data_IF_391780934333
#
_entry.id   IF_391780934333
#
_cell.length_a   1.000
_cell.length_b   1.000
_cell.length_c   1.000
_cell.angle_alpha   90.00
_cell.angle_beta   90.00
_cell.angle_gamma   90.00
#
_symmetry.space_group_name_H-M   'P 1'
#
loop_
_entity.id
_entity.type
_entity.pdbx_description
1 polymer ?
#
# COMPACT_ATOMS: atom_id res chain seq x y z
N UNK A 1 -42.63 -4.87 22.50
CA UNK A 1 -44.29 -4.39 22.67
C UNK A 1 -45.03 -5.65 22.90
N UNK A 2 -45.15 -6.44 21.72
CA UNK A 2 -46.23 -7.68 21.35
C UNK A 2 -45.91 -8.77 22.72
N UNK A 3 -45.24 -9.34 22.37
CA UNK A 3 -44.41 -10.28 23.52
C UNK A 3 -44.60 -9.97 25.18
N UNK A 4 -44.69 -8.65 25.17
CA UNK A 4 -45.08 -8.62 26.68
C UNK A 4 -46.82 -9.03 27.04
N UNK A 5 -47.15 -8.47 26.25
CA UNK A 5 -48.58 -9.09 26.45
C UNK A 5 -49.30 -10.50 25.94
N UNK A 6 -48.07 -11.10 25.29
CA UNK A 6 -48.22 -12.57 25.47
C UNK A 6 -48.24 -12.85 26.72
N UNK A 7 -46.96 -12.87 27.34
CA UNK A 7 -46.42 -13.16 28.52
C UNK A 7 -47.22 -12.43 29.63
N UNK A 8 -48.21 -11.59 29.87
CA UNK A 8 -48.95 -10.72 30.74
C UNK A 8 -50.51 -11.96 30.74
N UNK A 9 -50.56 -12.49 29.13
CA UNK A 9 -52.35 -13.27 29.25
C UNK A 9 -51.52 -14.66 29.27
N UNK A 10 -50.57 -15.69 29.31
CA UNK A 10 -50.52 -16.49 29.73
C UNK A 10 -50.56 -16.42 31.32
N UNK A 11 -49.55 -15.39 32.12
CA UNK A 11 -49.68 -15.21 33.59
C UNK A 11 -50.83 -15.32 33.97
N UNK A 12 -52.05 -14.42 33.58
CA UNK A 12 -52.91 -13.90 33.63
C UNK A 12 -54.15 -15.32 33.84
N UNK A 13 -53.67 -15.98 32.56
CA UNK A 13 -54.29 -17.40 32.04
C UNK A 13 -54.25 -18.60 33.43
N UNK A 14 -52.69 -18.64 33.78
CA UNK A 14 -52.73 -19.52 34.46
C UNK A 14 -53.13 -19.33 36.12
N UNK A 15 -53.36 -17.77 36.76
CA UNK A 15 -53.97 -17.98 37.72
C UNK A 15 -55.59 -17.81 37.50
N UNK A 16 -55.67 -17.49 36.59
CA UNK A 16 -57.66 -17.48 36.36
C UNK A 16 -58.51 -19.03 36.57
N UNK A 17 -57.08 -19.63 35.83
CA UNK A 17 -57.87 -21.42 35.88
C UNK A 17 -57.94 -22.11 37.35
N UNK A 18 -56.82 -22.40 38.17
CA UNK A 18 -57.07 -22.48 39.40
C UNK A 18 -57.98 -21.90 40.39
N UNK A 19 -58.04 -20.52 40.29
CA UNK A 19 -59.32 -19.75 40.87
C UNK A 19 -60.64 -19.74 40.67
N UNK A 20 -60.89 -19.75 39.41
CA UNK A 20 -62.27 -20.27 38.51
C UNK A 20 -62.90 -21.81 39.14
N UNK A 21 -61.80 -22.31 39.14
CA UNK A 21 -62.14 -23.90 39.48
C UNK A 21 -62.25 -24.14 40.75
N UNK A 22 -61.42 -23.58 41.82
CA UNK A 22 -61.55 -23.66 43.07
C UNK A 22 -63.22 -22.95 43.50
N UNK A 23 -63.10 -22.15 42.53
CA UNK A 23 -64.88 -21.25 43.53
C UNK A 23 -66.08 -22.44 42.69
N UNK A 24 -65.96 -22.87 42.07
CA UNK A 24 -66.88 -24.05 41.16
C UNK A 24 -66.95 -25.24 41.35
N UNK A 25 -66.53 -25.83 42.39
CA UNK A 25 -66.48 -27.32 42.39
C UNK A 25 -66.48 -27.49 44.10
N UNK A 26 -67.53 -28.31 44.90
CA UNK A 26 -67.67 -28.80 46.02
C UNK A 26 -66.90 -30.42 46.60
N UNK A 27 -66.75 -30.60 45.04
CA UNK A 27 -65.98 -32.01 45.36
C UNK A 27 -64.35 -31.69 44.64
N UNK A 28 -63.61 -32.23 45.90
CA UNK A 28 -62.13 -32.01 46.03
C UNK A 28 -61.42 -32.80 45.10
N UNK A 29 -62.39 -34.25 45.19
CA UNK A 29 -61.30 -35.62 44.10
C UNK A 29 -61.39 -35.33 43.07
N UNK A 30 -63.02 -34.70 42.15
CA UNK A 30 -62.62 -34.51 40.80
C UNK A 30 -61.49 -33.53 40.42
N UNK A 31 -61.54 -32.45 41.02
CA UNK A 31 -60.46 -31.63 40.97
C UNK A 31 -59.08 -32.26 40.84
N UNK A 32 -59.06 -32.84 41.64
CA UNK A 32 -57.77 -33.35 41.48
C UNK A 32 -57.53 -34.50 40.56
N UNK A 33 -58.12 -35.37 39.86
CA UNK A 33 -58.07 -36.50 39.35
C UNK A 33 -58.09 -35.48 38.11
N UNK A 34 -58.85 -34.67 37.48
CA UNK A 34 -58.92 -33.70 36.40
C UNK A 34 -57.36 -32.68 36.29
N UNK A 35 -56.80 -32.40 37.57
CA UNK A 35 -54.93 -31.93 37.77
C UNK A 35 -54.04 -33.01 37.58
N UNK A 36 -54.25 -33.89 37.65
CA UNK A 36 -53.48 -35.11 37.67
C UNK A 36 -53.13 -35.36 35.98
N UNK A 37 -54.95 -35.09 35.01
CA UNK A 37 -54.62 -34.96 33.65
C UNK A 37 -53.75 -34.06 32.84
N UNK A 38 -54.41 -32.64 33.59
CA UNK A 38 -53.50 -31.78 33.33
C UNK A 38 -52.03 -31.54 33.52
N UNK A 39 -51.44 -32.39 34.57
CA UNK A 39 -50.16 -32.91 35.02
C UNK A 39 -49.50 -33.38 33.51
N UNK A 40 -49.82 -34.51 33.49
CA UNK A 40 -49.72 -35.47 32.10
C UNK A 40 -49.41 -34.85 30.90
N UNK A 41 -50.31 -34.25 30.26
CA UNK A 41 -50.44 -33.01 29.12
C UNK A 41 -49.25 -31.82 29.42
N UNK A 42 -49.17 -31.25 30.52
CA UNK A 42 -47.99 -30.25 30.62
C UNK A 42 -46.64 -30.80 30.72
N UNK A 43 -46.95 -32.42 31.33
CA UNK A 43 -45.55 -32.96 30.92
C UNK A 43 -44.87 -33.15 29.56
N UNK A 44 -45.91 -33.08 28.90
CA UNK A 44 -45.62 -33.91 27.33
C UNK A 44 -45.36 -32.49 26.67
N UNK A 45 -46.18 -31.44 26.66
CA UNK A 45 -45.66 -29.94 26.38
C UNK A 45 -44.52 -29.51 27.04
N UNK A 46 -43.55 -29.93 28.41
CA UNK A 46 -43.13 -29.19 28.57
C UNK A 46 -41.49 -30.01 27.86
N UNK A 47 -41.69 -31.52 27.69
CA UNK A 47 -40.84 -32.23 26.66
C UNK A 47 -40.88 -32.21 25.58
N UNK A 48 -41.89 -31.84 24.65
CA UNK A 48 -41.93 -30.98 23.36
C UNK A 48 -41.63 -29.53 22.81
N UNK A 49 -41.39 -28.45 24.08
CA UNK A 49 -40.84 -27.57 24.31
C UNK A 49 -39.59 -27.79 24.43
N UNK A 50 -38.88 -28.50 25.19
CA UNK A 50 -37.53 -29.03 25.14
C UNK A 50 -36.71 -29.43 24.41
N UNK A 51 -37.73 -30.31 23.33
CA UNK A 51 -37.02 -31.17 21.98
C UNK A 51 -37.32 -30.04 21.11
N UNK A 52 -38.07 -28.94 21.07
CA UNK A 52 -37.80 -27.63 20.26
C UNK A 52 -36.74 -26.50 20.14
N UNK A 53 -36.52 -26.85 21.63
CA UNK A 53 -35.12 -26.12 22.39
C UNK A 53 -33.84 -26.85 21.50
N UNK A 54 -33.67 -28.45 21.98
CA UNK A 54 -32.99 -29.24 21.21
C UNK A 54 -32.21 -28.98 19.93
N UNK A 55 -33.14 -28.82 19.13
CA UNK A 55 -33.26 -28.69 17.74
C UNK A 55 -32.97 -27.81 17.14
N UNK A 56 -33.34 -26.50 17.84
CA UNK A 56 -33.21 -25.16 17.39
C UNK A 56 -31.77 -24.21 17.96
N UNK A 57 -31.07 -25.30 19.17
CA UNK A 57 -29.38 -24.95 19.51
C UNK A 57 -28.87 -26.07 18.72
N UNK A 58 -29.03 -26.72 17.71
CA UNK A 58 -28.74 -27.66 16.81
C UNK A 58 -28.70 -26.69 15.56
N UNK A 59 -29.64 -26.30 15.27
CA UNK A 59 -29.39 -25.16 13.76
C UNK A 59 -28.42 -23.82 14.44
N UNK A 60 -28.39 -23.45 15.48
CA UNK A 60 -27.69 -22.15 16.04
C UNK A 60 -26.30 -22.55 16.10
N UNK A 61 -25.80 -23.93 16.45
CA UNK A 61 -24.54 -24.04 16.19
C UNK A 61 -23.90 -24.64 14.73
N UNK A 62 -24.95 -24.84 14.03
CA UNK A 62 -24.51 -24.75 12.66
C UNK A 62 -24.30 -23.11 11.91
N UNK A 63 -25.40 -22.76 12.18
CA UNK A 63 -25.32 -21.36 12.01
C UNK A 63 -23.88 -20.57 12.77
N UNK A 64 -23.58 -21.21 13.28
CA UNK A 64 -21.99 -20.26 14.09
C UNK A 64 -20.81 -20.69 13.59
N UNK A 65 -20.98 -22.12 13.47
CA UNK A 65 -19.66 -22.41 12.46
C UNK A 65 -19.52 -22.21 11.10
N UNK A 66 -20.84 -22.01 10.26
CA UNK A 66 -20.69 -21.38 8.44
C UNK A 66 -20.42 -19.90 8.77
N UNK A 67 -20.93 -19.13 9.77
CA UNK A 67 -20.76 -17.56 9.89
C UNK A 67 -18.97 -17.68 10.34
N UNK A 68 -18.74 -18.80 10.74
CA UNK A 68 -17.44 -18.77 11.36
C UNK A 68 -16.32 -19.14 10.01
N UNK A 69 -16.62 -19.90 9.00
CA UNK A 69 -16.07 -19.90 8.38
C UNK A 69 -15.96 -18.74 7.29
N UNK A 70 -17.47 -18.29 7.03
CA UNK A 70 -17.33 -16.75 6.13
C UNK A 70 -16.44 -15.67 6.53
N UNK A 71 -16.54 -15.74 7.89
CA UNK A 71 -15.60 -14.86 8.23
C UNK A 71 -13.75 -15.10 7.92
N UNK A 72 -13.41 -16.34 8.02
CA UNK A 72 -12.14 -17.09 7.55
C UNK A 72 -12.33 -16.67 6.19
N UNK A 73 -12.78 -17.24 5.13
CA UNK A 73 -12.64 -16.77 3.61
C UNK A 73 -12.73 -14.78 3.79
N UNK A 74 -13.58 -14.50 4.15
CA UNK A 74 -13.67 -13.00 4.24
C UNK A 74 -12.46 -12.15 4.61
N UNK A 75 -11.49 -12.97 5.60
CA UNK A 75 -10.12 -12.21 6.24
C UNK A 75 -9.34 -12.56 5.30
N UNK A 76 -9.16 -13.59 4.47
CA UNK A 76 -7.96 -14.38 3.26
C UNK A 76 -8.79 -13.51 2.33
N UNK A 77 -9.74 -12.96 1.70
CA UNK A 77 -9.96 -11.96 0.37
C UNK A 77 -9.81 -11.06 1.23
N UNK A 78 -9.69 -10.50 2.39
CA UNK A 78 -9.28 -9.12 2.75
C UNK A 78 -7.75 -8.95 3.00
N UNK A 79 -6.60 -10.00 2.93
CA UNK A 79 -5.76 -10.15 2.98
C UNK A 79 -5.61 -9.88 1.27
N UNK A 80 -5.44 -10.64 0.54
CA UNK A 80 -5.19 -10.15 -0.61
C UNK A 80 -5.52 -9.06 -1.30
N UNK A 81 -6.68 -8.45 -1.23
CA UNK A 81 -6.94 -6.77 -1.41
C UNK A 81 -6.27 -6.00 -0.74
N UNK A 82 -5.78 -6.49 0.36
CA UNK A 82 -4.44 -5.85 1.23
C UNK A 82 -3.39 -5.46 0.92
N UNK A 83 -2.96 -6.53 0.08
CA UNK A 83 -1.58 -6.88 -1.11
C UNK A 83 -1.55 -6.09 -2.28
N UNK A 84 -2.95 -6.31 -2.84
CA UNK A 84 -3.17 -5.70 -4.19
C UNK A 84 -3.19 -4.56 -3.91
N UNK A 85 -3.71 -3.81 -2.83
CA UNK A 85 -3.95 -1.96 -2.60
C UNK A 85 -2.73 -1.25 -2.39
N UNK A 86 -1.51 -2.59 -1.65
CA UNK A 86 -0.05 -2.11 -1.42
C UNK A 86 0.53 -1.96 -2.84
N UNK A 87 0.49 -2.81 -3.49
CA UNK A 87 1.07 -2.58 -5.23
C UNK A 87 0.47 -1.43 -5.61
N UNK A 88 -1.02 -1.03 -5.93
CA UNK A 88 -1.45 -0.30 -6.84
C UNK A 88 -0.92 0.83 -5.78
N UNK A 89 -0.59 1.31 -4.37
CA UNK A 89 -0.37 1.91 -4.25
C UNK A 89 1.04 2.87 -4.51
N UNK A 90 1.86 1.88 -4.69
CA UNK A 90 3.03 1.44 -5.55
C UNK A 90 3.39 2.25 -6.17
N UNK A 91 2.44 1.88 -7.70
CA UNK A 91 2.51 1.93 -8.85
C UNK A 91 2.37 3.50 -8.88
N UNK A 92 1.01 3.67 -8.50
CA UNK A 92 0.50 5.52 -8.17
C UNK A 92 2.13 6.24 -7.54
N UNK A 93 2.70 5.82 -6.52
CA UNK A 93 3.51 6.69 -6.32
C UNK A 93 4.77 6.55 -7.13
N UNK A 94 5.01 5.63 -7.67
CA UNK A 94 6.25 5.96 -9.05
C UNK A 94 6.39 6.46 -9.57
N UNK A 95 4.48 6.53 -10.42
CA UNK A 95 4.27 7.44 -11.51
C UNK A 95 4.06 8.90 -10.93
N UNK A 96 3.44 9.22 -10.42
CA UNK A 96 3.81 10.51 -9.46
C UNK A 96 5.23 10.96 -9.56
N UNK A 97 5.92 10.73 -9.10
CA UNK A 97 7.41 10.77 -8.78
C UNK A 97 7.85 11.20 -10.06
N UNK A 98 8.33 10.14 -10.99
CA UNK A 98 8.23 10.24 -11.99
C UNK A 98 7.80 11.56 -12.88
N UNK A 99 6.60 11.52 -12.82
CA UNK A 99 5.85 12.69 -13.25
C UNK A 99 6.08 14.11 -13.05
N UNK A 100 6.44 13.91 -11.77
CA UNK A 100 7.19 15.39 -11.08
C UNK A 100 8.62 15.58 -11.90
N UNK A 101 9.63 14.47 -11.24
CA UNK A 101 10.75 14.68 -12.40
C UNK A 101 10.80 15.01 -13.38
N UNK A 102 10.01 14.58 -14.33
CA UNK A 102 9.87 15.24 -15.99
C UNK A 102 9.26 16.88 -15.60
N UNK A 103 8.61 16.89 -15.10
CA UNK A 103 7.75 18.47 -14.82
C UNK A 103 8.93 19.21 -14.20
N UNK A 104 9.69 19.08 -13.52
CA UNK A 104 10.90 19.99 -13.01
C UNK A 104 11.79 19.69 -14.28
N UNK A 105 12.68 18.70 -14.63
CA UNK A 105 13.40 19.06 -15.72
C UNK A 105 12.90 19.93 -17.02
N UNK A 106 11.60 19.73 -17.21
CA UNK A 106 10.86 20.70 -18.50
C UNK A 106 11.38 22.10 -17.71
N UNK A 107 10.97 22.42 -16.57
CA UNK A 107 10.75 23.95 -15.94
C UNK A 107 12.25 24.17 -16.14
N UNK A 108 13.67 23.49 -16.18
CA UNK A 108 15.05 23.85 -16.16
C UNK A 108 15.14 24.55 -17.23
N UNK A 109 15.82 26.04 -17.23
CA UNK A 109 15.94 27.06 -17.91
C UNK A 109 17.40 27.11 -17.90
N UNK A 110 18.17 28.50 -19.07
CA UNK A 110 19.30 28.23 -19.11
C UNK A 110 19.67 29.89 -18.46
N UNK A 111 20.92 29.87 -17.99
CA UNK A 111 21.46 31.25 -17.93
C UNK A 111 21.28 31.98 -18.97
N UNK A 112 21.79 33.44 -19.09
CA UNK A 112 21.46 34.45 -20.21
C UNK A 112 22.43 33.74 -21.67
N UNK A 113 23.69 32.85 -21.63
CA UNK A 113 23.99 32.48 -22.65
C UNK A 113 23.70 31.16 -23.17
N UNK A 114 22.27 30.84 -22.62
CA UNK A 114 21.78 29.38 -23.02
C UNK A 114 19.83 29.96 -22.21
N UNK A 115 19.82 31.02 -22.72
CA UNK A 115 18.29 31.27 -22.35
C UNK A 115 17.12 30.64 -23.47
N UNK A 116 17.87 30.60 -24.50
CA UNK A 116 16.77 29.93 -25.29
C UNK A 116 16.60 27.96 -25.50
N UNK A 117 17.80 27.69 -23.94
CA UNK A 117 17.81 26.18 -24.44
C UNK A 117 16.82 25.97 -22.84
N UNK A 118 15.67 24.67 -22.91
CA UNK A 118 15.47 24.50 -21.79
C UNK A 118 14.95 22.92 -21.53
N UNK A 119 15.06 22.36 -20.45
CA UNK A 119 14.46 21.06 -20.23
C UNK A 119 15.96 20.12 -20.61
N UNK A 120 15.45 19.31 -21.08
CA UNK A 120 16.44 18.08 -21.99
C UNK A 120 17.55 18.53 -22.96
N UNK A 121 16.78 19.91 -23.76
CA UNK A 121 17.72 20.55 -24.29
C UNK A 121 19.01 21.06 -23.49
N UNK A 122 18.82 21.74 -22.62
CA UNK A 122 19.96 22.14 -22.06
C UNK A 122 20.61 20.84 -21.09
N UNK A 123 19.99 20.66 -20.47
CA UNK A 123 20.83 19.40 -20.00
C UNK A 123 21.25 18.36 -20.99
N UNK A 124 21.30 18.67 -22.05
CA UNK A 124 21.73 17.68 -23.17
C UNK A 124 23.36 18.64 -23.14
N UNK A 125 22.89 19.68 -23.49
CA UNK A 125 23.68 21.21 -23.61
C UNK A 125 24.91 20.91 -22.82
N UNK A 126 24.46 21.19 -21.34
CA UNK A 126 25.30 21.06 -20.11
C UNK A 126 26.10 19.27 -20.59
N UNK A 127 25.67 18.74 -20.71
CA UNK A 127 26.24 17.17 -20.55
C UNK A 127 27.19 17.57 -21.61
N UNK A 128 27.07 17.84 -22.68
CA UNK A 128 28.49 17.99 -23.55
C UNK A 128 29.52 18.93 -23.73
N UNK A 129 29.36 20.45 -22.68
CA UNK A 129 30.04 20.86 -22.20
C UNK A 129 30.65 20.40 -21.37
N UNK A 130 30.27 19.53 -20.15
CA UNK A 130 31.29 18.93 -19.55
C UNK A 130 32.87 18.33 -20.10
N UNK A 131 32.82 17.98 -21.30
CA UNK A 131 34.49 16.90 -21.59
C UNK A 131 35.16 18.05 -22.24
N UNK A 132 34.52 19.52 -22.49
CA UNK A 132 35.04 20.95 -23.25
C UNK A 132 35.55 21.78 -22.13
N UNK A 133 35.23 21.95 -20.96
CA UNK A 133 35.44 22.74 -20.07
C UNK A 133 35.86 22.12 -18.58
N UNK A 134 35.94 20.75 -18.39
CA UNK A 134 36.79 20.24 -17.38
C UNK A 134 38.22 19.70 -17.74
N UNK A 135 38.96 19.83 -17.14
CA UNK A 135 40.09 19.49 -17.06
C UNK A 135 40.25 18.20 -17.65
N UNK A 136 42.09 17.37 -18.35
CA UNK A 136 41.93 16.02 -18.48
C UNK A 136 42.42 15.19 -16.89
N UNK A 137 41.68 14.52 -15.63
CA UNK A 137 41.98 13.88 -14.83
C UNK A 137 42.03 14.41 -13.59
N UNK A 138 41.10 15.19 -13.53
CA UNK A 138 41.05 15.96 -11.72
C UNK A 138 40.64 15.07 -10.64
N UNK A 139 40.96 15.44 -10.04
CA UNK A 139 40.67 15.25 -8.20
C UNK A 139 39.17 14.84 -8.54
N UNK A 140 38.15 14.23 -7.67
CA UNK A 140 36.93 14.03 -7.43
C UNK A 140 36.65 15.38 -6.71
N UNK A 141 37.55 16.19 -5.94
CA UNK A 141 37.38 17.07 -5.32
C UNK A 141 36.92 18.67 -6.48
N UNK A 142 38.39 18.16 -7.17
CA UNK A 142 38.29 19.19 -8.34
C UNK A 142 37.11 19.49 -9.32
N UNK A 143 36.87 18.18 -9.54
CA UNK A 143 35.71 17.57 -10.46
C UNK A 143 34.25 18.01 -9.80
N UNK A 144 34.00 18.21 -8.62
CA UNK A 144 32.82 18.79 -8.01
C UNK A 144 32.88 20.09 -8.11
N UNK A 145 33.81 20.75 -7.76
CA UNK A 145 34.08 22.51 -7.86
C UNK A 145 33.77 22.41 -9.50
N UNK A 146 34.60 22.02 -10.79
CA UNK A 146 34.38 22.37 -11.78
C UNK A 146 32.68 21.93 -12.17
N UNK A 147 32.07 20.90 -11.91
CA UNK A 147 30.98 20.73 -12.67
C UNK A 147 30.11 21.56 -11.90
N UNK A 148 30.29 21.95 -10.41
CA UNK A 148 29.75 22.86 -9.64
C UNK A 148 29.26 24.44 -10.18
N UNK A 149 30.30 24.87 -10.54
CA UNK A 149 30.78 25.86 -11.30
C UNK A 149 30.24 25.97 -12.82
N UNK A 150 29.94 24.84 -13.29
CA UNK A 150 30.04 25.16 -15.03
C UNK A 150 27.81 24.58 -14.57
N UNK A 151 27.06 23.85 -13.58
CA UNK A 151 25.66 23.90 -13.45
C UNK A 151 25.36 25.74 -13.31
N UNK A 152 26.32 25.76 -12.55
CA UNK A 152 25.69 27.43 -12.06
C UNK A 152 26.23 28.59 -13.24
N UNK A 153 26.86 27.86 -14.27
CA UNK A 153 27.14 29.05 -15.13
C UNK A 153 26.17 28.68 -16.18
N UNK A 154 25.27 27.49 -16.29
CA UNK A 154 23.98 27.01 -17.44
C UNK A 154 23.02 26.71 -16.68
N UNK A 155 22.94 26.64 -15.70
CA UNK A 155 21.84 26.41 -15.46
C UNK A 155 21.06 27.53 -14.34
N UNK A 156 19.51 28.42 -14.67
CA UNK A 156 19.32 28.66 -13.60
C UNK A 156 18.83 28.15 -12.26
N UNK A 157 18.11 27.51 -12.25
CA UNK A 157 17.65 26.45 -11.07
C UNK A 157 18.83 25.37 -10.52
N UNK A 158 18.40 24.91 -9.61
CA UNK A 158 19.21 24.27 -8.15
C UNK A 158 18.70 22.74 -9.06
N UNK A 159 19.88 21.83 -9.62
CA UNK A 159 19.72 20.65 -10.12
C UNK A 159 19.45 19.38 -8.89
N UNK A 160 20.09 20.03 -7.88
CA UNK A 160 20.41 19.37 -6.95
C UNK A 160 18.87 18.43 -6.46
N UNK A 161 17.99 19.21 -6.85
CA UNK A 161 16.28 18.78 -6.26
C UNK A 161 15.90 17.76 -7.24
N UNK A 162 16.10 18.02 -8.13
CA UNK A 162 16.20 16.68 -9.86
C UNK A 162 16.93 15.48 -9.14
N UNK A 163 17.72 15.49 -9.34
CA UNK A 163 19.05 14.48 -8.82
C UNK A 163 18.78 13.31 -7.18
N UNK A 164 18.10 14.62 -6.69
CA UNK A 164 17.60 14.03 -4.69
C UNK A 164 16.49 13.45 -5.74
N UNK A 165 15.67 13.32 -6.01
CA UNK A 165 14.25 12.74 -6.73
C UNK A 165 13.99 11.30 -7.11
N UNK A 166 15.26 11.42 -7.76
CA UNK A 166 15.69 10.56 -8.96
C UNK A 166 16.18 9.44 -8.39
N UNK A 167 17.27 9.96 -7.60
CA UNK A 167 18.11 9.12 -6.71
C UNK A 167 16.93 7.94 -5.44
N UNK A 168 15.65 9.10 -4.60
CA UNK A 168 14.93 8.30 -3.99
C UNK A 168 14.10 7.56 -5.27
N UNK A 169 13.51 8.12 -6.12
CA UNK A 169 13.28 6.81 -6.98
C UNK A 169 13.36 5.40 -7.57
N UNK A 170 14.82 6.21 -7.64
CA UNK A 170 16.12 4.76 -7.42
C UNK A 170 16.00 3.39 -6.65
N UNK A 171 16.14 4.55 -5.28
CA UNK A 171 15.78 3.23 -4.03
C UNK A 171 15.17 3.22 -3.54
N UNK A 172 13.66 3.52 -4.49
CA UNK A 172 12.50 3.27 -4.18
C UNK A 172 12.26 2.16 -5.15
N UNK A 173 12.07 1.93 -5.91
CA UNK A 173 12.25 0.63 -6.55
C UNK A 173 12.79 -0.34 -6.27
N UNK A 174 14.04 -0.60 -5.64
CA UNK A 174 14.71 -1.39 -4.65
C UNK A 174 14.27 -1.88 -4.21
N UNK A 175 13.53 -1.56 -2.96
CA UNK A 175 12.99 -1.68 -1.81
C UNK A 175 12.07 -2.29 -2.08
N UNK A 176 11.30 -2.00 -3.53
CA UNK A 176 10.29 -2.93 -3.56
C UNK A 176 10.32 -4.54 -4.04
N UNK A 177 11.20 -4.71 -4.99
CA UNK A 177 12.27 -5.90 -5.04
C UNK A 177 12.05 -6.68 -3.44
N UNK A 178 12.72 -6.17 -2.86
CA UNK A 178 12.67 -7.02 -1.56
C UNK A 178 11.66 -7.00 -0.49
N UNK A 179 10.39 -6.34 -0.54
CA UNK A 179 9.56 -6.25 0.17
C UNK A 179 8.17 -7.23 -0.03
N UNK A 180 8.08 -6.98 -2.07
CA UNK A 180 6.71 -7.60 -2.59
C UNK A 180 7.14 -8.70 -3.71
N UNK A 181 8.32 -9.08 -3.57
CA UNK A 181 8.79 -10.10 -4.79
C UNK A 181 8.63 -9.11 -6.29
N UNK A 182 8.42 -8.22 -5.97
CA UNK A 182 7.58 -7.72 -7.47
C UNK A 182 9.41 -7.49 -8.73
N UNK A 183 8.69 -7.77 -10.11
CA UNK A 183 9.11 -7.52 -11.16
C UNK A 183 9.66 -6.18 -11.22
N UNK A 184 10.61 -5.66 -10.76
CA UNK A 184 11.50 -4.54 -10.30
C UNK A 184 11.54 -3.94 -11.63
N UNK A 185 12.11 -4.93 -12.61
CA UNK A 185 12.67 -4.81 -13.97
C UNK A 185 12.00 -3.72 -15.24
N UNK A 186 10.79 -3.70 -15.00
CA UNK A 186 9.74 -3.30 -15.64
C UNK A 186 9.99 -1.50 -14.94
N UNK A 187 10.04 -1.21 -14.17
CA UNK A 187 9.87 0.14 -13.43
C UNK A 187 11.24 0.80 -13.64
N UNK A 188 12.67 -0.03 -13.67
CA UNK A 188 14.11 -0.12 -13.95
C UNK A 188 13.65 0.69 -15.25
N UNK A 189 13.12 -0.08 -16.22
CA UNK A 189 12.94 0.31 -17.66
C UNK A 189 12.26 1.67 -18.05
N UNK A 190 11.37 1.41 -17.09
CA UNK A 190 10.56 2.95 -17.15
C UNK A 190 11.31 3.92 -16.78
N UNK A 191 11.76 3.91 -16.16
CA UNK A 191 13.13 4.78 -15.54
C UNK A 191 14.21 5.57 -16.17
N UNK A 192 14.65 4.57 -16.49
CA UNK A 192 15.53 4.18 -17.74
C UNK A 192 15.29 5.38 -19.15
N UNK A 193 14.42 4.61 -19.68
CA UNK A 193 13.67 5.30 -20.84
C UNK A 193 13.47 6.74 -20.95
N UNK A 194 12.70 7.30 -19.58
CA UNK A 194 11.92 8.19 -19.17
C UNK A 194 13.51 9.76 -19.19
N UNK A 195 14.06 9.05 -18.98
CA UNK A 195 15.48 9.94 -18.89
C UNK A 195 16.32 9.96 -20.43
N UNK A 196 16.54 11.01 -20.79
CA UNK A 196 17.88 11.01 -21.74
C UNK A 196 19.56 10.38 -21.61
N UNK A 197 20.08 9.83 -22.28
CA UNK A 197 21.35 9.37 -21.42
C UNK A 197 22.40 10.54 -21.30
N UNK A 198 21.95 11.54 -21.54
CA UNK A 198 22.49 13.17 -21.23
C UNK A 198 22.48 13.55 -20.06
N UNK A 199 20.76 13.01 -19.71
CA UNK A 199 20.21 13.40 -18.35
C UNK A 199 20.79 12.25 -16.98
N UNK A 200 21.16 11.08 -17.68
CA UNK A 200 21.79 10.13 -16.74
C UNK A 200 23.23 10.11 -16.51
N UNK A 201 24.14 10.67 -17.59
CA UNK A 201 25.05 11.13 -17.22
C UNK A 201 25.11 11.98 -16.46
N UNK A 202 24.82 13.22 -16.25
CA UNK A 202 24.78 14.47 -15.80
C UNK A 202 24.34 13.80 -14.13
N UNK A 203 23.48 13.10 -14.08
CA UNK A 203 22.89 12.46 -12.42
C UNK A 203 24.41 11.50 -11.74
N UNK A 204 25.25 11.21 -12.63
CA UNK A 204 26.23 9.95 -12.68
C UNK A 204 27.19 10.66 -11.93
N UNK A 205 27.34 11.68 -12.58
CA UNK A 205 28.51 12.57 -12.27
C UNK A 205 28.06 13.60 -10.56
N UNK A 206 26.64 13.91 -10.94
CA UNK A 206 26.32 14.78 -9.98
C UNK A 206 26.39 13.65 -8.25
N UNK A 207 25.44 12.36 -8.72
CA UNK A 207 25.85 11.31 -7.48
C UNK A 207 27.04 11.59 -7.09
N UNK A 208 28.41 11.31 -7.62
CA UNK A 208 29.38 10.99 -6.97
C UNK A 208 30.35 12.09 -6.45
N UNK A 209 29.66 13.38 -6.95
CA UNK A 209 30.59 14.29 -6.81
C UNK A 209 29.66 15.16 -5.90
N UNK A 210 28.72 15.82 -6.16
CA UNK A 210 28.08 16.88 -5.19
C UNK A 210 27.09 16.22 -3.89
N UNK A 211 26.14 14.87 -4.98
CA UNK A 211 25.85 14.09 -3.09
C UNK A 211 27.32 13.13 -2.63
N UNK A 212 28.02 13.01 -3.21
CA UNK A 212 28.77 12.43 -2.08
C UNK A 212 28.78 10.58 -2.06
N UNK A 213 27.56 10.34 -3.06
CA UNK A 213 27.06 8.64 -3.09
C UNK A 213 28.45 7.68 -3.29
N UNK A 214 28.13 6.76 -2.91
CA UNK A 214 29.56 5.51 -2.66
C UNK A 214 29.01 4.86 -4.49
N UNK A 215 30.58 4.90 -5.08
CA UNK A 215 30.79 4.38 -6.57
C UNK A 215 29.88 2.85 -6.46
N UNK A 216 29.54 2.24 -5.88
CA UNK A 216 29.55 0.77 -5.26
C UNK A 216 27.84 1.06 -5.91
N UNK A 217 27.20 2.66 -5.25
CA UNK A 217 25.48 2.17 -5.48
C UNK A 217 25.30 3.10 -6.37
N UNK A 218 26.15 3.85 -6.80
CA UNK A 218 25.90 4.42 -8.47
C UNK A 218 26.07 3.63 -9.76
N UNK A 219 26.73 2.61 -9.25
CA UNK A 219 27.53 1.51 -10.44
C UNK A 219 26.10 0.62 -10.52
N UNK A 220 25.56 0.42 -9.51
CA UNK A 220 24.56 -0.63 -9.62
C UNK A 220 23.13 0.51 -9.98
N UNK A 221 22.77 2.04 -9.78
CA UNK A 221 22.26 2.89 -10.64
C UNK A 221 22.64 2.52 -12.20
N UNK A 222 23.91 2.85 -12.65
CA UNK A 222 23.92 2.33 -14.09
C UNK A 222 23.88 1.44 -14.60
N UNK A 223 24.22 0.25 -13.79
CA UNK A 223 23.32 -1.22 -14.84
C UNK A 223 21.96 -1.33 -14.47
N UNK A 224 20.93 -0.87 -13.56
CA UNK A 224 19.71 -0.87 -13.58
C UNK A 224 19.39 -0.02 -14.61
N UNK A 225 19.76 1.30 -14.96
CA UNK A 225 19.33 1.64 -15.58
C UNK A 225 19.68 1.35 -17.28
N UNK A 226 20.42 0.50 -17.56
CA UNK A 226 20.90 -0.22 -18.46
C UNK A 226 22.08 0.78 -19.28
N UNK A 227 22.90 1.59 -18.77
CA UNK A 227 24.30 2.35 -19.12
C UNK A 227 25.07 1.56 -18.62
N UNK A 228 26.50 1.81 -19.55
CA UNK A 228 27.71 1.42 -19.21
C UNK A 228 28.67 2.65 -18.52
N UNK A 229 28.95 2.76 -16.31
CA UNK A 229 29.08 3.32 -15.48
C UNK A 229 30.74 3.98 -16.65
N UNK A 230 31.38 3.45 -16.96
CA UNK A 230 32.41 3.20 -17.57
C UNK A 230 32.53 4.44 -19.26
N UNK A 231 31.57 4.07 -19.91
CA UNK A 231 31.14 5.22 -20.93
C UNK A 231 30.38 6.86 -20.03
N UNK A 232 29.68 6.49 -19.65
CA UNK A 232 29.07 8.12 -18.78
C UNK A 232 30.39 8.23 -18.06
N UNK A 233 31.12 8.33 -17.94
CA UNK A 233 32.14 8.80 -16.92
C UNK A 233 33.43 9.42 -17.80
N UNK A 234 33.86 8.61 -19.03
CA UNK A 234 34.42 8.62 -20.10
C UNK A 234 35.90 9.31 -19.44
N UNK A 235 36.66 10.15 -19.83
CA UNK A 235 37.72 10.96 -19.12
C UNK A 235 37.95 10.99 -17.77
N UNK A 236 37.10 11.03 -17.30
CA UNK A 236 36.81 11.62 -15.77
C UNK A 236 36.52 10.06 -14.66
N UNK A 237 36.95 9.21 -15.22
CA UNK A 237 37.32 7.91 -14.76
C UNK A 237 37.86 7.36 -13.21
N UNK A 238 39.35 7.79 -14.32
CA UNK A 238 40.07 7.99 -13.35
C UNK A 238 40.38 8.67 -11.99
N UNK A 239 39.81 9.84 -12.27
CA UNK A 239 39.35 10.38 -10.84
C UNK A 239 38.63 9.93 -9.73
N UNK A 240 37.53 8.66 -10.37
CA UNK A 240 37.13 8.13 -9.03
C UNK A 240 37.71 6.87 -8.39
N UNK A 241 39.19 6.71 -8.91
CA UNK A 241 39.36 5.40 -8.67
C UNK A 241 38.71 3.84 -9.84
N UNK A 242 38.57 4.32 -10.64
CA UNK A 242 38.00 3.34 -11.60
C UNK A 242 38.77 2.83 -13.01
#
# INVERSE_FOLDING_TARGET
MKLFWILFAVVACWLMVPTIFYLSSDNLEMAGQLGDLFGIVNALFSGLAFAILIVELHFQRQELKLTRQAMMDQKDQLKEQSEELKKQNYERLFFNLLYIINQEIDSVTGQREFENEEGFTLLRTVSMQIDSHITPQPSVAELTIELEKLFKKIIKQEFDIIAEKVWFLFKYIEKIGDNYGAETQIYEDILSNALTIHVHRILILYFLTSMGKNIKDVKDYAQKMQMNIDEMLRDHKKSFHL
#
